data_IF_024436276544
#
_entry.id   IF_024436276544
#
_cell.length_a   1.000
_cell.length_b   1.000
_cell.length_c   1.000
_cell.angle_alpha   90.00
_cell.angle_beta   90.00
_cell.angle_gamma   90.00
#
_symmetry.space_group_name_H-M   'P 1'
#
loop_
_entity.id
_entity.type
_entity.pdbx_description
1 polymer ?
#
# COMPACT_ATOMS: atom_id res chain seq x y z
N UNK A 1 8.73 -36.91 -12.87
CA UNK A 1 9.47 -36.11 -11.74
C UNK A 1 7.90 -35.16 -11.61
N UNK A 2 7.19 -35.44 -10.44
CA UNK A 2 5.54 -35.24 -10.47
C UNK A 2 5.83 -33.53 -10.93
N UNK A 3 5.05 -33.14 -11.84
CA UNK A 3 5.08 -31.85 -12.12
C UNK A 3 3.72 -31.17 -10.95
N UNK A 4 4.09 -30.48 -10.41
CA UNK A 4 3.22 -29.88 -9.61
C UNK A 4 3.07 -27.72 -10.06
N UNK A 5 1.59 -27.78 -10.00
CA UNK A 5 0.87 -26.88 -10.92
C UNK A 5 -0.14 -26.44 -9.51
N UNK A 6 -0.09 -24.91 -9.60
CA UNK A 6 -0.99 -24.13 -8.66
C UNK A 6 -1.41 -23.22 -9.18
N UNK A 7 -3.03 -23.29 -9.06
CA UNK A 7 -3.86 -21.70 -9.64
C UNK A 7 -4.82 -21.81 -8.27
N UNK A 8 -5.24 -20.34 -8.67
CA UNK A 8 -6.16 -19.79 -7.08
C UNK A 8 -7.33 -19.59 -7.87
N UNK A 9 -8.72 -19.94 -7.54
CA UNK A 9 -9.92 -19.87 -7.43
C UNK A 9 -10.38 -18.48 -7.23
N UNK A 10 -11.32 -17.32 -7.43
CA UNK A 10 -11.54 -16.18 -6.71
C UNK A 10 -12.73 -16.15 -6.95
N UNK A 11 -14.13 -15.77 -6.05
CA UNK A 11 -15.21 -16.09 -6.72
C UNK A 11 -15.31 -13.96 -6.65
N UNK A 12 -16.27 -14.06 -8.16
CA UNK A 12 -16.32 -12.52 -8.58
C UNK A 12 -17.16 -11.64 -7.15
N UNK A 13 -17.78 -12.29 -6.73
CA UNK A 13 -18.85 -11.32 -5.36
C UNK A 13 -17.90 -10.96 -4.49
N UNK A 14 -16.60 -12.16 -4.11
CA UNK A 14 -15.12 -11.78 -3.00
C UNK A 14 -14.37 -10.83 -3.51
N UNK A 15 -14.23 -10.95 -5.01
CA UNK A 15 -13.22 -9.92 -5.35
C UNK A 15 -13.94 -8.48 -5.23
N UNK A 16 -15.26 -8.55 -5.90
CA UNK A 16 -16.04 -7.22 -5.39
C UNK A 16 -16.29 -6.55 -4.28
N UNK A 17 -16.53 -7.63 -3.14
CA UNK A 17 -16.39 -7.40 -1.52
C UNK A 17 -15.28 -6.46 -1.46
N UNK A 18 -14.13 -7.18 -1.31
CA UNK A 18 -12.21 -6.98 -0.95
C UNK A 18 -12.64 -5.27 -2.16
N UNK A 19 -13.05 -5.27 -3.27
CA UNK A 19 -12.52 -3.76 -3.59
C UNK A 19 -13.51 -2.44 -3.24
N UNK A 20 -14.30 -3.30 -2.94
CA UNK A 20 -15.52 -2.39 -2.34
C UNK A 20 -15.15 -2.31 -0.89
N UNK A 21 -14.89 -2.60 -0.11
CA UNK A 21 -14.05 -2.26 1.39
C UNK A 21 -13.15 -1.11 1.00
N UNK A 22 -11.66 -1.70 -0.23
CA UNK A 22 -10.89 -0.99 -0.14
C UNK A 22 -11.28 0.49 -0.33
N UNK A 23 -12.00 0.34 -2.03
CA UNK A 23 -12.65 2.11 -1.72
C UNK A 23 -13.48 2.54 -1.10
N UNK A 24 -14.06 2.27 0.23
CA UNK A 24 -14.33 2.75 1.09
C UNK A 24 -13.60 3.48 2.16
N UNK A 25 -12.73 2.64 2.42
CA UNK A 25 -11.13 3.48 3.30
C UNK A 25 -10.49 4.17 2.24
N UNK A 26 -9.71 5.40 3.42
CA UNK A 26 -9.23 6.54 2.64
C UNK A 26 -7.62 6.16 2.47
N UNK A 27 -7.28 4.94 3.27
CA UNK A 27 -6.11 4.24 3.48
C UNK A 27 -5.85 3.40 2.84
N UNK A 28 -4.41 2.55 3.18
CA UNK A 28 -4.11 1.58 2.65
C UNK A 28 -5.17 0.35 3.59
N UNK A 29 -5.57 -1.23 3.44
CA UNK A 29 -6.19 -2.19 4.12
C UNK A 29 -5.02 -3.33 4.13
N UNK A 30 -5.42 -4.07 4.94
CA UNK A 30 -4.90 -5.54 5.13
C UNK A 30 -6.35 -6.33 5.56
N UNK A 31 -5.82 -7.49 5.41
CA UNK A 31 -6.96 -8.74 5.69
C UNK A 31 -5.99 -9.85 5.79
N UNK A 32 -7.52 -11.30 6.00
CA UNK A 32 -6.93 -12.68 5.24
C UNK A 32 -7.77 -13.39 4.56
N UNK A 33 -7.28 -14.08 4.11
CA UNK A 33 -8.10 -14.98 2.85
C UNK A 33 -8.31 -16.43 3.45
N UNK A 34 -9.54 -16.59 3.24
CA UNK A 34 -10.21 -18.11 4.27
C UNK A 34 -10.76 -18.79 2.92
N UNK A 35 -10.41 -19.93 3.19
CA UNK A 35 -10.86 -20.92 1.91
C UNK A 35 -10.37 -22.71 2.17
N UNK A 36 -9.57 -23.26 1.20
CA UNK A 36 -9.39 -24.59 1.07
C UNK A 36 -8.87 -24.87 0.11
N UNK A 37 -7.56 -25.49 0.32
CA UNK A 37 -6.56 -26.00 -1.25
C UNK A 37 -7.14 -27.49 -1.41
N UNK A 38 -6.90 -27.55 -2.73
CA UNK A 38 -7.45 -28.65 -3.39
C UNK A 38 -6.54 -29.60 -4.35
N UNK A 39 -5.90 -30.55 -3.70
CA UNK A 39 -4.67 -31.29 -5.09
C UNK A 39 -5.51 -32.15 -5.72
N UNK A 40 -5.56 -32.01 -6.99
CA UNK A 40 -5.98 -32.92 -8.04
C UNK A 40 -4.65 -33.50 -8.71
N UNK A 41 -4.69 -35.30 -8.91
CA UNK A 41 -4.08 -35.85 -9.88
C UNK A 41 -4.95 -36.14 -11.11
N UNK A 42 -3.96 -35.10 -12.05
CA UNK A 42 -4.53 -35.12 -13.67
C UNK A 42 -3.48 -36.32 -14.23
N UNK A 43 -3.69 -37.10 -14.54
CA UNK A 43 -2.99 -37.88 -15.79
C UNK A 43 -3.12 -37.39 -16.95
N UNK A 44 -1.95 -36.73 -17.99
CA UNK A 44 -1.68 -36.74 -19.28
C UNK A 44 -1.52 -37.78 -20.04
N UNK A 45 -2.42 -38.38 -20.74
CA UNK A 45 -1.85 -39.18 -21.67
C UNK A 45 -1.28 -38.62 -22.82
N UNK A 46 -0.05 -39.13 -23.10
CA UNK A 46 0.68 -38.67 -23.56
C UNK A 46 0.85 -39.85 -24.93
N UNK A 47 1.20 -39.26 -26.34
CA UNK A 47 1.19 -40.08 -27.67
C UNK A 47 2.38 -40.97 -27.81
N UNK A 48 3.29 -41.26 -26.78
CA UNK A 48 4.46 -42.07 -26.20
C UNK A 48 3.71 -42.94 -25.00
N UNK A 49 3.74 -44.05 -25.29
CA UNK A 49 3.00 -44.90 -24.27
C UNK A 49 3.12 -44.83 -22.35
N UNK A 50 3.76 -43.43 -21.76
CA UNK A 50 4.65 -43.13 -21.32
C UNK A 50 3.12 -42.20 -20.42
N UNK A 51 2.64 -42.35 -19.16
CA UNK A 51 2.19 -42.02 -18.35
C UNK A 51 2.76 -41.12 -17.67
N UNK A 52 2.65 -39.56 -17.67
CA UNK A 52 2.62 -38.69 -16.54
C UNK A 52 1.74 -37.92 -15.77
N UNK A 53 1.89 -38.18 -14.55
CA UNK A 53 0.94 -37.41 -13.69
C UNK A 53 1.59 -36.24 -13.15
N UNK A 54 0.67 -35.25 -13.31
CA UNK A 54 0.58 -33.93 -13.43
C UNK A 54 -0.01 -33.99 -11.56
N UNK A 55 0.03 -33.21 -10.31
CA UNK A 55 -0.59 -32.71 -9.58
C UNK A 55 -1.34 -30.98 -9.60
N UNK A 56 -2.00 -31.01 -9.58
CA UNK A 56 -2.50 -29.78 -9.78
C UNK A 56 -3.32 -29.12 -8.32
N UNK A 57 -3.03 -28.10 -7.64
CA UNK A 57 -3.09 -27.88 -6.38
C UNK A 57 -4.18 -26.55 -6.95
N UNK A 58 -5.15 -26.41 -6.00
CA UNK A 58 -6.07 -25.37 -6.67
C UNK A 58 -6.33 -25.09 -5.12
N UNK A 59 -6.44 -23.19 -4.95
CA UNK A 59 -6.52 -22.77 -3.88
C UNK A 59 -7.67 -22.14 -4.41
N UNK A 60 -8.92 -22.46 -3.14
CA UNK A 60 -10.08 -21.75 -3.46
C UNK A 60 -10.38 -20.56 -2.48
N UNK A 61 -10.36 -19.41 -2.57
CA UNK A 61 -10.54 -18.48 -1.83
C UNK A 61 -11.86 -17.74 -1.84
N UNK A 62 -12.34 -18.21 -0.69
CA UNK A 62 -14.62 -18.17 -0.78
C UNK A 62 -14.81 -17.39 0.54
N UNK A 63 -14.06 -16.50 1.31
CA UNK A 63 -13.98 -15.33 2.32
C UNK A 63 -12.62 -14.75 2.28
N UNK A 64 -13.25 -12.99 3.01
CA UNK A 64 -11.91 -12.30 3.32
C UNK A 64 -12.02 -12.05 5.01
N UNK A 65 -10.92 -11.51 5.80
CA UNK A 65 -11.66 -11.09 7.13
C UNK A 65 -10.87 -9.85 6.57
N UNK A 66 -11.51 -8.49 7.34
CA UNK A 66 -10.37 -7.17 6.90
C UNK A 66 -10.36 -6.72 8.73
N UNK A 67 -9.03 -6.31 8.22
CA UNK A 67 -8.31 -5.61 8.95
C UNK A 67 -8.66 -3.81 9.24
N UNK A 68 -9.21 -3.52 10.22
CA UNK A 68 -9.65 -1.99 10.14
C UNK A 68 -9.10 -1.25 10.45
N UNK A 69 -7.60 -1.66 10.83
CA UNK A 69 -6.54 -0.75 11.44
C UNK A 69 -5.22 -1.78 11.03
N UNK A 70 -4.33 -0.98 10.46
CA UNK A 70 -2.97 -1.35 10.02
C UNK A 70 -1.98 -1.59 11.29
N UNK A 71 -1.14 -2.11 11.02
CA UNK A 71 -0.23 -2.79 12.68
C UNK A 71 -0.71 -3.35 13.46
N UNK A 72 -2.02 -3.95 13.44
CA UNK A 72 -3.10 -4.38 14.20
C UNK A 72 -2.68 -5.71 14.62
N UNK A 73 -1.69 -6.44 14.24
CA UNK A 73 -1.71 -8.16 14.11
C UNK A 73 0.31 -8.27 14.13
N UNK A 74 0.58 -7.37 13.57
CA UNK A 74 2.23 -7.08 13.54
C UNK A 74 2.73 -5.81 14.15
N UNK A 75 4.09 -5.57 14.49
CA UNK A 75 4.81 -4.43 14.80
C UNK A 75 5.35 -3.51 13.65
N UNK A 76 5.89 -2.68 13.95
CA UNK A 76 6.94 -2.08 12.87
C UNK A 76 7.91 -2.53 12.35
N UNK A 77 8.54 -3.60 13.56
CA UNK A 77 9.47 -4.77 12.88
C UNK A 77 8.98 -5.89 11.68
N UNK A 78 7.87 -6.04 11.72
CA UNK A 78 6.93 -7.05 10.82
C UNK A 78 6.79 -8.29 11.96
N UNK A 79 7.34 -8.55 13.28
CA UNK A 79 7.02 -9.51 14.19
C UNK A 79 5.59 -9.51 14.07
N UNK A 80 4.65 -10.65 14.93
CA UNK A 80 3.72 -10.86 14.94
C UNK A 80 3.33 -10.58 16.66
N UNK A 81 2.03 -9.85 16.81
CA UNK A 81 1.32 -10.01 18.32
C UNK A 81 0.34 -11.49 17.96
N UNK A 82 0.61 -12.36 18.84
CA UNK A 82 -0.31 -13.41 18.80
C UNK A 82 -1.49 -13.20 19.38
N UNK A 83 -1.50 -12.53 20.43
CA UNK A 83 -2.46 -12.27 21.10
C UNK A 83 -3.74 -11.30 20.17
N UNK A 84 -3.20 -10.52 19.57
CA UNK A 84 -4.16 -9.61 18.34
C UNK A 84 -4.62 -10.75 17.32
N UNK A 85 -3.46 -11.55 16.85
CA UNK A 85 -3.63 -12.15 15.86
C UNK A 85 -4.62 -13.83 16.17
N UNK A 86 -4.79 -14.00 17.65
CA UNK A 86 -5.69 -15.01 17.89
C UNK A 86 -7.20 -14.45 18.06
N UNK A 87 -7.20 -13.24 18.40
CA UNK A 87 -8.49 -12.32 18.56
C UNK A 87 -8.84 -12.37 17.40
N UNK A 88 -8.37 -12.08 16.38
CA UNK A 88 -8.48 -11.46 14.72
C UNK A 88 -9.48 -12.63 13.88
N UNK A 89 -8.52 -14.06 14.25
CA UNK A 89 -8.85 -15.14 14.11
C UNK A 89 -9.80 -16.21 14.57
N UNK A 90 -10.56 -15.80 15.78
CA UNK A 90 -11.14 -16.98 16.80
C UNK A 90 -12.37 -16.43 15.93
N UNK A 91 -12.93 -18.16 16.58
CA UNK A 91 -14.26 -18.29 16.31
C UNK A 91 -14.55 -18.26 14.99
N UNK A 92 -13.35 -18.61 14.03
CA UNK A 92 -13.44 -19.20 12.45
C UNK A 92 -13.20 -21.12 12.07
N UNK A 93 -14.31 -21.58 11.80
CA UNK A 93 -13.71 -23.12 11.14
C UNK A 93 -13.40 -23.58 10.01
N UNK A 94 -13.03 -22.19 9.09
CA UNK A 94 -12.13 -22.55 7.85
C UNK A 94 -10.93 -21.70 8.01
N UNK A 95 -10.12 -22.44 7.54
CA UNK A 95 -8.63 -22.42 7.23
C UNK A 95 -7.92 -21.32 6.81
N UNK A 96 -6.73 -20.58 7.43
CA UNK A 96 -6.11 -19.42 6.76
C UNK A 96 -5.68 -19.71 5.50
N UNK A 97 -6.02 -19.31 3.79
CA UNK A 97 -5.09 -19.79 3.40
C UNK A 97 -3.98 -18.99 2.83
N UNK A 98 -4.33 -18.05 3.59
CA UNK A 98 -3.33 -16.34 2.82
C UNK A 98 -3.90 -15.10 3.67
N UNK A 99 -3.26 -14.18 2.80
CA UNK A 99 -3.38 -12.77 3.45
C UNK A 99 -3.93 -11.63 2.34
N UNK A 100 -4.01 -10.54 2.44
CA UNK A 100 -4.34 -9.73 1.49
C UNK A 100 -3.74 -8.23 1.47
N UNK A 101 -3.42 -7.55 1.07
CA UNK A 101 -3.30 -5.82 1.15
C UNK A 101 -3.65 -5.20 0.35
N UNK A 102 -3.85 -4.14 -0.02
CA UNK A 102 -4.27 -3.08 -0.67
C UNK A 102 -3.13 -1.78 -0.82
N UNK A 103 -2.74 -1.48 -1.48
CA UNK A 103 -2.20 -0.47 -1.73
C UNK A 103 -2.49 0.73 -2.93
N UNK A 104 -1.89 2.12 -2.48
CA UNK A 104 -2.66 3.17 -4.09
C UNK A 104 -1.33 3.52 -4.38
N UNK A 105 -1.53 3.50 -5.59
CA UNK A 105 -0.19 4.69 -6.21
C UNK A 105 0.80 3.57 -6.26
N UNK A 106 1.20 2.09 -6.31
CA UNK A 106 2.21 1.73 -6.11
C UNK A 106 2.49 0.45 -6.76
N UNK A 107 3.77 0.15 -7.48
CA UNK A 107 3.73 -1.39 -8.18
C UNK A 107 3.27 -2.14 -7.50
N UNK A 108 3.11 -3.38 -8.53
CA UNK A 108 3.00 -4.69 -8.08
C UNK A 108 3.64 -5.93 -7.31
N UNK A 109 4.45 -5.12 -6.64
CA UNK A 109 5.98 -5.37 -5.68
C UNK A 109 5.35 -5.82 -4.31
N UNK A 110 5.92 -7.24 -3.95
CA UNK A 110 6.06 -7.19 -2.59
C UNK A 110 7.23 -6.47 -1.87
N UNK A 111 7.22 -5.22 -0.99
CA UNK A 111 8.06 -4.85 -0.33
C UNK A 111 8.73 -5.60 0.94
N UNK A 112 9.66 -5.14 1.22
CA UNK A 112 10.11 -5.82 2.63
C UNK A 112 9.46 -6.23 3.82
N UNK A 113 8.52 -5.22 3.93
CA UNK A 113 7.68 -5.38 5.33
C UNK A 113 6.95 -7.21 4.61
N UNK A 114 6.07 -6.86 3.91
CA UNK A 114 5.11 -7.78 3.42
C UNK A 114 5.86 -9.07 3.42
N UNK A 115 7.32 -9.50 2.53
CA UNK A 115 7.97 -10.46 2.66
C UNK A 115 8.25 -10.90 4.10
N UNK A 116 8.62 -10.12 5.15
CA UNK A 116 8.94 -10.34 6.55
C UNK A 116 7.57 -11.03 7.17
N UNK A 117 6.80 -10.38 7.17
CA UNK A 117 4.88 -10.41 7.28
C UNK A 117 4.79 -11.99 6.64
N UNK A 118 4.93 -12.63 6.12
CA UNK A 118 4.17 -13.78 5.10
C UNK A 118 5.34 -14.37 5.65
N UNK A 119 6.77 -14.79 5.71
CA UNK A 119 7.66 -15.17 6.53
C UNK A 119 6.94 -15.80 7.89
N UNK A 120 6.90 -14.83 8.68
CA UNK A 120 6.36 -15.10 10.20
C UNK A 120 4.94 -15.53 9.98
N UNK A 121 4.35 -15.23 9.48
CA UNK A 121 2.67 -15.66 9.58
C UNK A 121 2.42 -17.08 8.76
N UNK A 122 3.48 -17.04 8.10
CA UNK A 122 3.55 -18.97 7.11
C UNK A 122 4.16 -19.66 8.87
N UNK A 123 4.91 -19.67 9.15
CA UNK A 123 5.76 -20.04 10.75
C UNK A 123 4.70 -20.12 11.39
N UNK A 124 3.74 -19.22 12.03
CA UNK A 124 3.15 -19.23 13.30
C UNK A 124 2.12 -20.14 12.90
N UNK A 125 1.00 -19.73 11.51
CA UNK A 125 -0.14 -20.87 10.96
C UNK A 125 0.55 -22.36 10.86
N UNK A 126 1.88 -22.38 10.73
CA UNK A 126 2.01 -23.48 10.44
C UNK A 126 2.00 -24.47 8.92
N UNK A 127 1.28 -23.14 7.91
CA UNK A 127 0.96 -23.27 6.46
C UNK A 127 1.88 -23.06 5.55
N UNK A 128 2.46 -23.55 4.85
CA UNK A 128 3.66 -23.83 3.78
C UNK A 128 3.32 -23.38 2.83
N UNK A 129 1.91 -23.33 2.22
CA UNK A 129 1.38 -22.82 0.87
C UNK A 129 0.70 -21.54 1.28
N UNK A 130 0.98 -21.19 2.32
CA UNK A 130 0.56 -19.60 2.47
C UNK A 130 0.05 -18.40 1.18
N UNK A 131 -0.70 -18.17 0.92
CA UNK A 131 -0.69 -17.00 -0.57
C UNK A 131 -0.55 -15.91 0.03
N UNK A 132 -0.19 -14.61 -0.66
CA UNK A 132 -0.49 -13.30 -0.52
C UNK A 132 -1.39 -12.58 -1.94
N UNK A 133 -2.49 -11.89 -1.72
CA UNK A 133 -2.93 -11.10 -2.49
C UNK A 133 -2.66 -9.39 -2.41
N UNK A 134 -1.74 -9.27 -3.41
CA UNK A 134 -1.47 -7.70 -3.51
C UNK A 134 -2.21 -7.32 -4.09
N UNK A 135 -3.07 -6.38 -4.15
CA UNK A 135 -4.20 -5.46 -5.10
C UNK A 135 -3.41 -3.78 -5.01
N UNK A 136 -3.45 -3.58 -6.21
CA UNK A 136 -3.10 -2.13 -6.14
C UNK A 136 -3.75 -0.80 -6.90
N UNK A 137 -4.14 -0.09 -6.59
CA UNK A 137 -5.08 0.81 -7.14
C UNK A 137 -4.03 1.95 -7.31
N UNK A 138 -4.52 2.32 -9.19
CA UNK A 138 -3.04 3.50 -9.09
C UNK A 138 -4.22 4.12 -10.49
N UNK A 139 -4.15 5.86 -10.20
CA UNK A 139 -4.82 6.52 -11.13
C UNK A 139 -3.82 6.96 -12.43
N UNK A 140 -4.66 6.31 -14.00
CA UNK A 140 -3.69 6.51 -15.41
C UNK A 140 -3.45 7.69 -15.92
N UNK A 141 -4.49 8.93 -15.51
CA UNK A 141 -5.02 10.10 -16.09
C UNK A 141 -4.43 11.31 -14.77
N UNK A 142 -3.86 12.15 -15.38
CA UNK A 142 -3.89 13.47 -14.34
C UNK A 142 -5.13 14.31 -13.99
N UNK A 143 -6.36 13.72 -14.99
CA UNK A 143 -7.81 14.18 -15.52
C UNK A 143 -8.62 13.13 -14.08
N UNK A 144 -8.06 12.31 -13.78
CA UNK A 144 -9.18 11.20 -13.03
C UNK A 144 -9.84 10.57 -13.93
N UNK A 145 -9.81 10.71 -15.30
CA UNK A 145 -10.57 10.03 -15.81
C UNK A 145 -10.76 8.85 -15.75
N UNK A 146 -9.70 7.88 -15.69
CA UNK A 146 -9.00 6.52 -15.87
C UNK A 146 -8.80 5.68 -14.81
N UNK A 147 -8.88 5.25 -14.23
CA UNK A 147 -8.75 4.07 -12.88
C UNK A 147 -7.90 2.72 -13.34
N UNK A 148 -7.32 2.13 -12.97
CA UNK A 148 -6.74 0.75 -12.94
C UNK A 148 -6.46 -0.33 -11.44
N UNK A 149 -7.83 -1.06 -11.62
CA UNK A 149 -7.15 -2.15 -10.00
C UNK A 149 -6.13 -3.43 -10.52
N UNK A 150 -4.98 -2.80 -10.56
CA UNK A 150 -4.20 -3.75 -10.45
C UNK A 150 -4.12 -5.29 -9.38
N UNK A 151 -3.87 -6.49 -9.56
CA UNK A 151 -4.24 -7.08 -8.82
C UNK A 151 -2.86 -8.64 -8.99
N UNK A 152 -2.37 -9.21 -8.19
CA UNK A 152 -1.75 -10.52 -8.17
C UNK A 152 -1.45 -11.45 -7.25
N UNK A 153 -1.49 -12.46 -6.97
CA UNK A 153 -1.38 -13.69 -6.09
C UNK A 153 -0.03 -14.00 -5.65
N UNK A 154 1.17 -13.48 -4.75
CA UNK A 154 2.34 -14.30 -4.66
C UNK A 154 2.51 -15.63 -3.30
N UNK A 155 3.05 -16.59 -4.19
CA UNK A 155 3.22 -17.81 -3.29
C UNK A 155 4.51 -17.99 -3.15
N UNK A 156 5.32 -18.21 -1.71
CA UNK A 156 7.01 -18.22 -1.37
C UNK A 156 7.14 -19.91 -1.85
N UNK A 157 8.24 -19.79 -3.30
CA UNK A 157 8.50 -21.27 -3.72
C UNK A 157 10.21 -21.33 -3.60
N UNK A 158 10.93 -21.80 -3.01
CA UNK A 158 12.51 -21.67 -3.03
C UNK A 158 13.09 -20.39 -2.57
N UNK A 159 12.30 -20.12 -1.12
CA UNK A 159 12.73 -18.62 -1.09
C UNK A 159 12.68 -17.46 -1.80
N UNK A 160 12.47 -17.53 -3.03
CA UNK A 160 11.60 -16.52 -3.81
C UNK A 160 9.85 -16.72 -3.89
N UNK A 161 9.57 -15.43 -4.36
CA UNK A 161 7.78 -15.35 -4.23
C UNK A 161 7.64 -15.41 -5.79
N UNK A 162 7.12 -16.28 -6.29
CA UNK A 162 6.42 -16.68 -7.66
C UNK A 162 4.79 -16.04 -7.94
N UNK A 163 4.51 -15.13 -9.01
CA UNK A 163 3.21 -15.26 -9.00
C UNK A 163 2.26 -16.50 -9.75
N UNK A 164 1.08 -16.54 -8.96
CA UNK A 164 0.75 -17.45 -8.98
C UNK A 164 -0.77 -17.38 -9.95
N UNK A 165 -1.40 -18.02 -10.93
CA UNK A 165 -2.54 -17.78 -11.52
C UNK A 165 -3.64 -17.19 -10.89
N UNK A 166 -4.29 -16.55 -10.89
CA UNK A 166 -5.88 -16.04 -10.13
C UNK A 166 -6.64 -16.25 -10.98
N UNK A 167 -7.66 -17.06 -11.17
CA UNK A 167 -8.97 -17.14 -12.12
C UNK A 167 -10.55 -16.69 -11.51
N UNK A 168 -10.60 -15.17 -11.63
CA UNK A 168 -11.88 -15.05 -10.97
C UNK A 168 -12.89 -15.81 -12.00
N UNK A 169 -13.64 -16.09 -11.22
CA UNK A 169 -14.78 -17.44 -11.73
C UNK A 169 -16.23 -16.69 -11.74
N UNK A 170 -16.66 -17.02 -12.79
CA UNK A 170 -17.73 -16.38 -13.64
C UNK A 170 -18.88 -17.31 -14.13
N UNK A 171 -20.07 -17.04 -14.60
CA UNK A 171 -21.05 -17.67 -15.38
C UNK A 171 -20.61 -18.16 -16.54
N UNK A 172 -20.05 -17.35 -17.30
CA UNK A 172 -19.42 -17.10 -18.92
C UNK A 172 -18.18 -18.61 -19.01
N UNK A 173 -17.57 -18.73 -17.57
CA UNK A 173 -16.86 -20.43 -17.84
C UNK A 173 -17.91 -21.32 -17.72
N UNK A 174 -19.11 -21.52 -17.87
CA UNK A 174 -19.88 -22.47 -17.87
C UNK A 174 -19.96 -23.03 -18.97
N UNK A 175 -19.96 -24.34 -19.58
CA UNK A 175 -20.16 -24.83 -20.71
C UNK A 175 -21.14 -24.59 -21.75
N UNK A 176 -21.25 -23.83 -22.82
CA UNK A 176 -21.75 -23.09 -23.78
C UNK A 176 -22.85 -24.71 -24.30
N UNK A 177 -23.84 -25.14 -23.43
CA UNK A 177 -25.15 -25.75 -23.92
C UNK A 177 -26.12 -25.23 -25.19
N UNK A 178 -26.05 -25.61 -26.28
CA UNK A 178 -27.02 -25.10 -26.81
C UNK A 178 -27.53 -25.96 -27.21
N UNK A 179 -28.84 -24.99 -27.37
CA UNK A 179 -30.28 -26.05 -27.49
C UNK A 179 -30.83 -26.49 -28.73
N UNK A 180 -30.66 -27.99 -28.95
CA UNK A 180 -30.99 -28.52 -30.32
C UNK A 180 -32.27 -27.99 -30.83
N UNK A 181 -32.79 -26.95 -31.97
CA UNK A 181 -33.85 -26.92 -32.69
C UNK A 181 -34.37 -27.64 -33.38
N UNK A 182 -33.71 -28.17 -34.16
CA UNK A 182 -33.87 -29.48 -35.09
C UNK A 182 -33.36 -30.83 -35.00
N UNK A 183 -34.66 -31.67 -34.87
CA UNK A 183 -33.87 -33.53 -34.90
C UNK A 183 -34.22 -34.06 -36.14
N UNK A 184 -33.42 -34.67 -36.12
CA UNK A 184 -32.98 -35.14 -37.40
C UNK A 184 -34.51 -36.38 -37.01
N UNK A 185 -34.81 -36.15 -38.09
CA UNK A 185 -36.48 -37.15 -38.16
C UNK A 185 -36.12 -38.91 -38.45
N UNK A 186 -36.26 -39.79 -37.98
CA UNK A 186 -36.54 -41.22 -38.05
C UNK A 186 -37.79 -41.91 -38.11
N UNK A 187 -37.79 -42.38 -39.61
CA UNK A 187 -38.68 -43.27 -40.03
C UNK A 187 -39.20 -44.93 -39.60
N UNK A 188 -37.78 -44.98 -38.03
CA UNK A 188 -38.15 -46.26 -37.35
C UNK A 188 -39.06 -46.52 -36.72
N UNK A 189 -39.95 -47.49 -36.85
CA UNK A 189 -41.60 -47.74 -36.07
C UNK A 189 -40.95 -48.19 -34.70
N UNK A 190 -39.06 -48.87 -34.71
CA UNK A 190 -38.74 -49.62 -33.29
C UNK A 190 -38.28 -48.27 -32.37
N UNK A 191 -37.84 -47.69 -33.34
CA UNK A 191 -37.03 -46.37 -32.75
C UNK A 191 -38.40 -45.70 -31.54
N UNK A 192 -39.38 -45.36 -32.21
CA UNK A 192 -40.62 -44.61 -31.76
C UNK A 192 -41.19 -45.47 -30.91
N UNK A 193 -41.13 -46.74 -31.12
CA UNK A 193 -42.17 -47.84 -30.04
C UNK A 193 -41.14 -47.73 -28.43
N UNK A 194 -40.07 -47.77 -28.59
CA UNK A 194 -38.94 -47.80 -27.51
C UNK A 194 -39.09 -46.41 -26.73
N UNK A 195 -38.59 -45.38 -27.44
CA UNK A 195 -39.10 -43.99 -26.67
C UNK A 195 -40.53 -43.65 -26.52
N UNK A 196 -41.43 -44.47 -27.02
CA UNK A 196 -42.96 -43.83 -26.49
C UNK A 196 -43.16 -44.94 -25.01
N UNK A 197 -42.30 -45.76 -25.23
CA UNK A 197 -42.46 -47.01 -24.04
C UNK A 197 -42.01 -46.29 -22.30
N UNK A 198 -40.96 -45.70 -23.02
CA UNK A 198 -40.15 -44.83 -21.75
C UNK A 198 -40.62 -43.76 -21.39
N UNK A 199 -41.78 -42.53 -22.65
CA UNK A 199 -41.72 -41.11 -22.48
C UNK A 199 -42.25 -41.12 -21.16
N UNK A 200 -43.26 -42.17 -20.45
CA UNK A 200 -43.85 -41.77 -19.26
C UNK A 200 -42.69 -41.81 -17.94
N UNK A 201 -41.70 -42.53 -18.09
CA UNK A 201 -40.72 -41.64 -17.05
C UNK A 201 -40.02 -40.37 -16.49
N UNK A 202 -40.39 -39.83 -18.16
CA UNK A 202 -39.18 -38.36 -17.69
C UNK A 202 -40.70 -37.15 -17.86
N UNK A 203 -41.64 -37.58 -18.86
CA UNK A 203 -42.48 -36.58 -19.26
C UNK A 203 -43.81 -36.41 -18.22
N UNK A 204 -44.36 -35.71 -17.88
CA UNK A 204 -45.71 -35.42 -17.88
C UNK A 204 -46.50 -35.27 -19.07
N UNK A 205 -48.08 -35.87 -18.50
CA UNK A 205 -49.22 -36.12 -19.42
C UNK A 205 -48.98 -34.98 -20.44
N UNK A 206 -48.85 -33.61 -20.00
CA UNK A 206 -49.22 -32.79 -20.82
C UNK A 206 -47.84 -32.18 -21.53
N UNK A 207 -46.74 -33.35 -21.67
CA UNK A 207 -45.26 -32.69 -22.43
C UNK A 207 -44.47 -32.29 -21.87
N UNK A 208 -44.34 -31.77 -20.63
CA UNK A 208 -43.75 -31.22 -19.97
C UNK A 208 -42.67 -32.01 -19.43
N UNK A 209 -41.21 -31.75 -18.97
CA UNK A 209 -39.80 -32.63 -18.78
C UNK A 209 -40.27 -32.27 -16.94
N UNK A 210 -40.05 -33.74 -16.67
CA UNK A 210 -40.63 -33.40 -15.04
C UNK A 210 -39.23 -32.84 -14.20
N UNK A 211 -38.08 -33.44 -14.64
CA UNK A 211 -36.84 -32.45 -13.92
C UNK A 211 -36.89 -30.69 -14.47
N UNK A 212 -37.37 -30.55 -15.30
CA UNK A 212 -37.34 -29.49 -15.24
C UNK A 212 -38.31 -28.40 -14.25
N UNK A 213 -39.14 -29.05 -14.25
CA UNK A 213 -40.12 -28.03 -12.41
C UNK A 213 -39.72 -28.49 -11.43
N UNK A 214 -38.53 -29.97 -11.68
CA UNK A 214 -37.88 -29.97 -9.77
C UNK A 214 -36.85 -28.88 -9.76
N UNK A 215 -35.97 -28.20 -10.95
CA UNK A 215 -34.76 -28.03 -10.90
C UNK A 215 -35.10 -26.18 -10.78
N UNK A 216 -36.61 -25.78 -11.61
CA UNK A 216 -37.44 -24.81 -11.12
C UNK A 216 -37.71 -24.24 -9.56
N UNK A 217 -37.96 -25.37 -9.08
CA UNK A 217 -38.56 -25.46 -7.57
C UNK A 217 -37.21 -25.25 -6.74
N UNK A 218 -36.37 -25.85 -6.86
CA UNK A 218 -35.07 -26.28 -6.05
C UNK A 218 -35.01 -24.68 -6.59
N UNK A 219 -34.52 -23.83 -7.49
CA UNK A 219 -34.34 -22.83 -7.86
C UNK A 219 -35.11 -21.67 -7.25
N UNK A 220 -36.44 -22.04 -7.06
CA UNK A 220 -37.31 -20.59 -6.59
C UNK A 220 -36.62 -20.96 -4.70
N UNK A 221 -36.81 -21.87 -4.28
CA UNK A 221 -36.65 -21.70 -3.05
C UNK A 221 -35.03 -21.65 -2.59
N UNK A 222 -34.12 -21.79 -3.51
CA UNK A 222 -32.71 -20.94 -3.37
C UNK A 222 -33.09 -19.49 -3.15
N UNK A 223 -33.68 -18.75 -4.17
CA UNK A 223 -34.19 -18.17 -3.92
C UNK A 223 -34.48 -16.99 -3.11
N UNK A 224 -35.81 -18.06 -2.46
CA UNK A 224 -36.36 -17.37 -1.23
C UNK A 224 -35.88 -17.59 0.10
N UNK A 225 -34.39 -18.12 -0.12
CA UNK A 225 -33.71 -18.28 1.08
C UNK A 225 -32.60 -17.09 0.72
N UNK A 226 -32.12 -16.57 -0.35
CA UNK A 226 -31.15 -15.37 -0.41
C UNK A 226 -32.07 -14.13 -0.64
N UNK A 227 -33.37 -14.52 -0.70
CA UNK A 227 -34.14 -12.55 -0.17
C UNK A 227 -34.13 -13.14 1.23
N UNK A 228 -34.44 -13.40 1.79
CA UNK A 228 -34.55 -13.60 3.58
C UNK A 228 -33.25 -13.19 3.93
N UNK A 229 -32.16 -13.50 3.27
CA UNK A 229 -30.48 -13.34 3.50
C UNK A 229 -30.81 -12.06 3.51
N UNK A 230 -30.76 -10.84 2.33
CA UNK A 230 -30.66 -10.13 2.11
C UNK A 230 -31.78 -8.84 3.09
N UNK A 231 -32.71 -9.43 3.04
CA UNK A 231 -33.52 -8.46 4.26
C UNK A 231 -32.98 -8.70 5.92
N UNK A 232 -32.17 -9.32 6.26
CA UNK A 232 -31.56 -9.83 7.39
C UNK A 232 -29.98 -8.93 7.15
N UNK A 233 -29.29 -9.05 5.58
CA UNK A 233 -28.58 -8.07 6.02
C UNK A 233 -28.40 -6.69 5.71
N UNK A 234 -29.58 -6.20 5.34
CA UNK A 234 -30.27 -4.63 5.20
C UNK A 234 -30.17 -4.73 6.55
N UNK A 235 -30.98 -5.30 7.38
CA UNK A 235 -31.48 -4.66 8.59
C UNK A 235 -29.91 -4.36 9.69
N UNK A 236 -29.09 -5.86 9.16
CA UNK A 236 -27.53 -5.44 9.81
C UNK A 236 -26.92 -4.21 9.37
N UNK A 237 -26.98 -3.85 8.04
CA UNK A 237 -26.69 -2.64 7.50
C UNK A 237 -26.96 -1.29 8.44
N UNK A 238 -28.21 -1.62 8.18
CA UNK A 238 -28.89 -0.01 9.19
C UNK A 238 -28.59 -0.02 10.71
N UNK A 239 -28.72 -0.96 11.08
CA UNK A 239 -27.65 -1.14 12.81
C UNK A 239 -26.31 -0.87 12.71
N UNK A 240 -25.38 -1.15 11.87
CA UNK A 240 -23.98 -1.06 11.64
C UNK A 240 -23.85 0.95 11.86
N UNK A 241 -24.70 1.33 10.55
CA UNK A 241 -25.02 2.54 9.84
C UNK A 241 -24.97 3.35 11.25
N UNK A 242 -25.97 3.06 12.07
CA UNK A 242 -26.38 3.66 13.39
C UNK A 242 -25.60 3.81 14.48
N UNK A 243 -25.18 2.20 14.84
CA UNK A 243 -23.49 2.69 15.50
C UNK A 243 -22.48 3.19 15.38
N UNK A 244 -22.59 3.33 14.29
CA UNK A 244 -21.00 4.08 13.51
C UNK A 244 -21.37 5.84 13.84
N UNK A 245 -22.46 6.25 13.55
CA UNK A 245 -22.78 7.37 13.91
C UNK A 245 -22.62 7.98 15.33
N UNK A 246 -23.82 6.91 15.99
CA UNK A 246 -23.41 7.18 17.52
C UNK A 246 -21.78 7.40 17.68
N UNK A 247 -20.92 6.08 17.66
CA UNK A 247 -19.46 6.12 17.36
C UNK A 247 -18.62 7.52 17.05
N UNK A 248 -19.29 8.05 15.85
CA UNK A 248 -18.39 9.19 15.18
C UNK A 248 -19.17 10.68 16.51
N UNK A 249 -20.32 10.70 16.87
CA UNK A 249 -20.68 11.64 17.75
C UNK A 249 -19.85 11.27 19.05
N UNK A 250 -19.50 10.35 19.54
CA UNK A 250 -18.91 10.20 21.00
C UNK A 250 -17.61 10.84 21.03
N UNK A 251 -16.86 10.33 19.53
CA UNK A 251 -15.75 10.73 19.04
C UNK A 251 -15.37 12.41 18.97
N UNK A 252 -16.26 12.95 18.36
CA UNK A 252 -16.24 14.33 18.20
C UNK A 252 -16.78 15.12 19.91
N UNK A 253 -17.11 14.03 20.64
CA UNK A 253 -17.17 15.22 21.83
C UNK A 253 -16.11 14.62 23.04
N UNK A 254 -15.81 13.58 22.62
CA UNK A 254 -14.30 13.63 23.62
C UNK A 254 -13.02 14.64 23.04
N UNK A 255 -13.02 14.79 21.57
CA UNK A 255 -12.06 16.26 21.14
C UNK A 255 -12.12 17.15 21.27
N UNK A 256 -13.63 17.29 21.49
CA UNK A 256 -14.08 19.18 22.34
C UNK A 256 -13.82 19.34 23.51
N UNK A 257 -14.20 18.17 23.99
CA UNK A 257 -13.83 17.87 25.53
C UNK A 257 -11.87 17.94 25.76
N UNK A 258 -11.23 17.50 25.68
CA UNK A 258 -9.84 17.31 25.04
C UNK A 258 -9.51 18.86 24.64
N UNK A 259 -10.16 19.06 24.13
CA UNK A 259 -9.80 20.66 22.96
C UNK A 259 -10.06 21.48 24.50
N UNK A 260 -11.18 21.87 24.85
CA UNK A 260 -11.68 22.29 26.03
C UNK A 260 -10.68 22.66 27.18
N UNK A 261 -9.82 21.36 27.53
CA UNK A 261 -8.92 20.77 28.34
C UNK A 261 -7.52 21.83 28.38
N UNK A 262 -7.17 21.55 26.92
CA UNK A 262 -6.29 22.41 26.33
C UNK A 262 -6.22 23.68 26.52
N UNK A 263 -7.23 23.94 26.32
CA UNK A 263 -7.47 25.61 26.62
C UNK A 263 -7.43 26.73 27.66
N UNK A 264 -8.00 25.55 28.40
CA UNK A 264 -8.71 25.78 29.80
C UNK A 264 -7.57 25.36 31.16
N UNK A 265 -6.42 24.24 30.40
CA UNK A 265 -5.42 23.95 31.31
C UNK A 265 -3.91 25.31 30.81
N UNK A 266 -4.06 25.97 29.69
CA UNK A 266 -3.43 26.78 29.13
C UNK A 266 -2.85 28.31 29.43
N UNK A 267 -3.87 28.91 30.54
CA UNK A 267 -4.16 30.45 31.08
C UNK A 267 -4.14 30.76 32.12
N UNK A 268 -3.73 29.92 33.62
CA UNK A 268 -3.09 30.31 34.56
C UNK A 268 -1.75 29.82 35.08
N UNK A 269 -1.02 30.68 35.14
CA UNK A 269 0.80 30.40 35.77
C UNK A 269 1.57 30.06 34.86
N UNK A 270 2.01 30.96 33.15
CA UNK A 270 3.05 31.48 32.90
C UNK A 270 3.07 33.03 32.60
N UNK A 271 3.12 33.57 33.77
CA UNK A 271 3.29 34.79 33.86
C UNK A 271 4.80 34.84 32.53
N UNK A 272 4.88 35.42 31.87
CA UNK A 272 5.79 35.52 30.54
C UNK A 272 7.70 35.93 31.37
N UNK A 273 7.73 35.04 32.21
CA UNK A 273 9.18 35.40 32.21
C UNK A 273 9.72 35.60 31.12
N UNK A 274 10.61 36.79 31.00
CA UNK A 274 11.05 36.87 29.41
C UNK A 274 12.32 36.10 28.91
N UNK A 275 11.89 35.56 28.14
CA UNK A 275 12.66 34.68 27.61
C UNK A 275 14.23 35.28 27.07
N UNK A 276 15.10 34.27 28.59
CA UNK A 276 16.29 34.68 28.48
C UNK A 276 17.14 34.13 27.65
N UNK A 277 18.15 34.73 27.04
CA UNK A 277 19.01 33.75 26.23
C UNK A 277 20.16 32.94 27.04
N UNK A 278 19.71 32.21 26.96
CA UNK A 278 20.07 30.86 27.50
C UNK A 278 21.70 30.63 27.49
N UNK A 279 21.70 30.91 25.92
CA UNK A 279 23.13 30.33 25.61
C UNK A 279 23.81 31.58 26.20
N UNK A 280 23.61 32.61 25.66
CA UNK A 280 23.97 33.69 26.37
C UNK A 280 24.77 33.87 27.60
N UNK A 281 23.46 34.05 28.24
CA UNK A 281 23.80 33.67 30.18
C UNK A 281 24.50 32.56 30.14
N UNK A 282 24.87 31.37 29.83
CA UNK A 282 25.82 30.50 29.81
C UNK A 282 27.18 30.88 29.65
N UNK A 283 27.50 31.16 28.06
CA UNK A 283 28.62 32.25 27.55
C UNK A 283 29.71 32.82 28.47
N UNK A 284 28.70 33.97 29.07
CA UNK A 284 29.19 34.78 29.41
C UNK A 284 29.51 34.28 31.01
N UNK A 285 28.98 33.33 31.63
CA UNK A 285 29.42 32.72 32.52
C UNK A 285 30.80 31.88 32.70
N UNK A 286 30.38 31.12 31.54
CA UNK A 286 31.88 30.02 31.39
C UNK A 286 33.04 31.19 31.04
N UNK A 287 32.95 31.97 30.19
CA UNK A 287 34.37 32.49 29.80
C UNK A 287 34.71 33.92 30.79
N UNK A 288 33.70 34.78 31.55
CA UNK A 288 34.16 35.65 32.21
C UNK A 288 33.22 35.52 33.67
N UNK A 289 33.87 34.15 34.49
CA UNK A 289 33.33 33.70 35.61
C UNK A 289 33.40 34.99 37.16
N UNK A 290 34.25 35.90 36.57
CA UNK A 290 34.88 36.45 37.55
C UNK A 290 34.70 38.30 37.67
N UNK A 291 33.54 38.28 36.54
CA UNK A 291 32.94 39.59 35.74
C UNK A 291 31.88 39.63 36.49
N UNK A 292 31.42 40.93 36.89
CA UNK A 292 29.49 41.29 37.18
C UNK A 292 28.80 41.31 35.95
N UNK A 293 29.52 40.96 34.62
CA UNK A 293 29.05 41.12 32.95
C UNK A 293 27.74 40.17 32.82
N UNK A 294 27.24 39.71 33.93
CA UNK A 294 26.18 38.49 33.69
C UNK A 294 24.62 38.92 34.03
N UNK A 295 24.52 40.74 33.77
CA UNK A 295 23.23 41.13 33.67
C UNK A 295 23.14 41.42 32.38
N UNK A 296 21.77 40.97 31.55
CA UNK A 296 21.43 41.13 30.30
C UNK A 296 20.23 42.32 30.41
N UNK A 297 20.03 43.09 31.29
CA UNK A 297 18.76 43.95 31.05
C UNK A 297 19.81 45.03 31.93
N UNK A 298 19.35 46.34 31.18
CA UNK A 298 19.96 47.87 31.78
C UNK A 298 19.07 48.55 31.84
N UNK A 299 18.34 49.19 33.39
CA UNK A 299 17.36 50.15 33.38
C UNK A 299 17.57 51.26 32.18
N UNK A 300 16.21 51.57 32.22
CA UNK A 300 16.21 53.05 31.19
C UNK A 300 16.89 54.54 32.23
N UNK A 301 17.30 54.02 33.16
CA UNK A 301 18.42 55.50 33.89
C UNK A 301 19.56 54.98 34.06
N UNK A 302 20.00 53.74 32.88
CA UNK A 302 21.53 54.11 32.69
C UNK A 302 22.38 52.73 33.59
N UNK A 303 21.45 52.20 34.68
CA UNK A 303 22.15 51.23 36.02
C UNK A 303 21.84 50.05 34.95
N UNK A 304 22.44 49.23 35.41
CA UNK A 304 22.77 47.30 34.81
C UNK A 304 21.72 47.27 36.11
N UNK A 305 20.84 46.48 36.08
CA UNK A 305 20.27 45.49 36.81
C UNK A 305 20.50 44.46 37.33
N UNK A 306 20.05 43.49 38.48
CA UNK A 306 20.67 42.27 39.20
C UNK A 306 20.34 41.28 38.32
N UNK A 307 21.65 39.79 38.08
CA UNK A 307 21.57 38.98 37.02
C UNK A 307 20.10 38.41 36.74
N UNK A 308 19.83 38.25 35.49
CA UNK A 308 18.68 37.48 34.76
C UNK A 308 18.92 36.15 35.04
N UNK A 309 19.85 35.54 34.65
CA UNK A 309 19.73 33.64 34.85
C UNK A 309 20.66 33.51 36.40
N UNK A 310 19.63 32.69 36.97
CA UNK A 310 20.84 32.11 37.84
C UNK A 310 20.61 30.81 37.93
N UNK A 311 19.89 30.05 36.63
CA UNK A 311 19.88 28.96 36.72
C UNK A 311 21.28 28.63 35.65
N UNK A 312 22.25 26.88 36.22
CA UNK A 312 23.07 26.69 35.41
C UNK A 312 22.51 25.43 34.41
N UNK A 313 22.49 25.96 33.49
CA UNK A 313 21.46 25.53 32.00
C UNK A 313 22.59 23.89 31.66
N UNK A 314 23.59 23.62 32.68
CA UNK A 314 24.45 22.49 31.89
C UNK A 314 25.00 22.30 30.53
N UNK A 315 24.79 23.45 30.11
CA UNK A 315 25.64 23.82 28.30
C UNK A 315 26.76 23.94 28.42
N UNK A 316 27.61 22.91 28.12
CA UNK A 316 29.01 23.43 27.67
C UNK A 316 29.73 23.53 26.41
N UNK A 317 30.17 25.11 26.62
CA UNK A 317 30.55 25.94 25.38
C UNK A 317 31.75 26.19 25.63
N UNK A 318 32.41 25.53 24.59
CA UNK A 318 33.95 25.03 24.26
C UNK A 318 34.44 25.77 23.15
N UNK A 319 33.91 26.79 22.50
CA UNK A 319 34.14 27.81 21.06
C UNK A 319 35.73 28.49 21.86
N UNK A 320 36.66 29.02 21.39
CA UNK A 320 37.26 30.13 21.62
C UNK A 320 37.05 31.11 21.33
N UNK A 321 36.36 32.26 22.50
CA UNK A 321 36.62 33.61 22.03
C UNK A 321 38.12 34.14 21.46
N UNK A 322 38.17 35.10 20.35
CA UNK A 322 38.96 35.06 19.29
C UNK A 322 40.30 35.24 20.05
N UNK A 323 40.81 34.34 18.63
CA UNK A 323 42.41 33.87 18.58
C UNK A 323 42.83 35.46 18.68
N UNK A 324 43.76 35.10 19.76
CA UNK A 324 45.04 35.97 20.37
C UNK A 324 45.79 35.40 19.65
N UNK A 325 46.30 36.28 18.45
CA UNK A 325 47.72 36.39 17.80
C UNK A 325 48.46 37.30 18.47
N UNK A 326 49.70 37.36 18.90
CA UNK A 326 50.26 38.36 18.70
C UNK A 326 51.31 38.60 17.58
N UNK A 327 50.54 39.30 16.46
CA UNK A 327 51.42 39.83 15.08
C UNK A 327 52.38 40.84 16.15
N UNK A 328 53.67 40.34 15.85
CA UNK A 328 54.93 41.01 15.95
C UNK A 328 55.02 41.55 14.74
N UNK A 329 54.98 43.27 14.79
CA UNK A 329 55.54 44.23 14.49
C UNK A 329 55.83 44.02 12.15
N UNK A 330 55.25 44.51 11.87
CA UNK A 330 55.35 44.66 10.44
C UNK A 330 56.39 45.99 10.57
N UNK A 331 57.48 46.08 10.37
CA UNK A 331 58.53 47.60 10.23
C UNK A 331 58.08 48.23 9.00
N UNK A 332 56.66 49.28 9.42
CA UNK A 332 56.85 50.44 8.31
C UNK A 332 58.51 51.19 8.58
N UNK A 333 59.08 50.85 7.38
CA UNK A 333 60.20 51.58 6.90
C UNK A 333 60.10 52.47 5.39
N UNK A 334 60.04 53.50 4.81
CA UNK A 334 60.10 54.21 4.13
C UNK A 334 59.55 54.60 2.73
N UNK A 335 58.73 55.00 2.41
CA UNK A 335 57.90 56.04 1.32
C UNK A 335 59.36 56.53 0.70
N UNK A 336 59.79 56.09 -0.53
CA UNK A 336 60.16 56.51 -1.79
C UNK A 336 59.64 56.48 -2.99
N UNK A 337 58.58 57.27 -3.66
CA UNK A 337 58.93 58.22 -4.73
C UNK A 337 58.73 57.56 -6.52
N UNK A 338 57.12 57.16 -6.77
CA UNK A 338 56.97 57.73 -7.92
C UNK A 338 57.91 57.56 -9.28
N UNK A 339 56.63 57.70 -10.63
CA UNK A 339 56.84 57.35 -11.92
C UNK A 339 57.84 55.80 -12.57
N UNK A 340 57.51 55.14 -13.37
CA UNK A 340 56.69 55.28 -14.39
C UNK A 340 56.90 53.83 -15.77
N UNK A 341 55.87 53.57 -16.52
CA UNK A 341 55.17 52.87 -17.09
C UNK A 341 56.33 52.18 -18.10
N UNK A 342 56.72 51.15 -18.59
CA UNK A 342 56.23 50.44 -20.01
C UNK A 342 55.68 49.09 -20.12
N UNK A 343 55.14 48.80 -20.96
CA UNK A 343 54.28 47.63 -21.63
C UNK A 343 55.11 46.67 -22.03
N UNK A 344 54.75 45.16 -22.31
CA UNK A 344 53.89 44.38 -23.63
C UNK A 344 54.14 42.92 -22.69
N UNK A 345 53.01 42.30 -22.38
CA UNK A 345 52.41 41.26 -23.41
C UNK A 345 52.97 40.11 -23.79
N UNK A 346 52.54 39.25 -23.48
CA UNK A 346 50.59 38.06 -23.45
C UNK A 346 51.42 36.73 -22.65
N UNK A 347 50.33 35.97 -22.21
CA UNK A 347 49.41 35.62 -22.36
C UNK A 347 48.90 34.73 -21.29
N UNK A 348 47.23 35.22 -21.30
CA UNK A 348 46.03 34.20 -21.10
C UNK A 348 46.10 33.16 -19.28
N UNK A 349 45.48 33.11 -18.87
CA UNK A 349 44.82 32.19 -17.96
C UNK A 349 44.81 32.66 -16.33
N UNK A 350 43.27 32.63 -16.07
CA UNK A 350 43.14 33.34 -14.79
C UNK A 350 42.47 31.66 -13.91
N UNK A 351 43.13 31.65 -12.49
CA UNK A 351 42.36 30.43 -11.80
C UNK A 351 41.98 31.42 -10.68
N UNK A 352 40.89 31.50 -10.28
CA UNK A 352 40.10 32.21 -9.55
C UNK A 352 40.26 31.57 -7.79
N UNK A 353 39.49 32.81 -7.43
CA UNK A 353 39.36 32.60 -5.78
C UNK A 353 37.74 32.42 -5.77
N UNK A 354 37.42 31.47 -4.98
CA UNK A 354 35.98 31.80 -4.11
C UNK A 354 35.66 30.21 -3.72
N UNK A 355 35.34 30.21 -2.44
CA UNK A 355 34.30 29.18 -1.43
C UNK A 355 32.84 28.47 -2.57
N UNK A 356 32.53 27.43 -2.46
CA UNK A 356 31.37 27.44 -0.99
C UNK A 356 30.95 25.53 -1.01
N UNK A 357 30.73 25.34 0.03
CA UNK A 357 30.42 24.04 0.21
C UNK A 357 29.15 23.76 -0.54
N UNK A 358 28.67 22.25 -1.29
CA UNK A 358 27.44 21.12 -1.15
C UNK A 358 28.16 20.15 -1.77
N UNK A 359 27.91 19.26 -0.92
CA UNK A 359 27.29 17.64 -1.12
C UNK A 359 26.83 16.83 -2.79
N UNK A 360 27.80 16.18 -3.26
CA UNK A 360 27.06 15.12 -4.32
C UNK A 360 27.82 14.19 -4.57
N UNK A 361 28.00 13.15 -4.09
CA UNK A 361 28.37 12.19 -4.85
C UNK A 361 27.89 11.09 -5.41
N UNK A 362 28.13 11.06 -6.75
CA UNK A 362 27.68 10.48 -7.83
C UNK A 362 28.86 9.03 -8.37
N UNK A 363 28.17 7.84 -8.48
CA UNK A 363 29.31 6.86 -8.92
C UNK A 363 29.68 7.35 -10.59
N UNK A 364 31.06 6.40 -10.55
CA UNK A 364 31.29 6.58 -11.88
C UNK A 364 30.82 5.17 -12.53
N UNK A 365 30.11 5.36 -13.98
CA UNK A 365 29.80 4.43 -15.00
C UNK A 365 31.49 4.23 -15.55
N UNK A 366 31.69 2.46 -15.85
CA UNK A 366 32.67 2.17 -17.08
C UNK A 366 31.56 0.95 -17.63
N UNK A 367 31.41 0.59 -18.38
CA UNK A 367 32.08 0.26 -19.28
C UNK A 367 31.92 -1.11 -19.61
N UNK A 368 31.51 -1.92 -20.60
CA UNK A 368 31.85 -2.47 -21.73
C UNK A 368 30.76 -3.26 -22.57
N UNK A 369 30.83 -3.82 -23.91
CA UNK A 369 30.12 -3.77 -24.77
C UNK A 369 29.44 -5.75 -24.91
N UNK A 370 28.52 -6.03 -25.54
CA UNK A 370 28.04 -6.87 -26.78
C UNK A 370 26.91 -7.77 -26.65
N UNK A 371 26.51 -7.18 -27.72
CA UNK A 371 25.98 -7.75 -29.01
C UNK A 371 24.34 -8.32 -28.77
N UNK A 372 23.63 -8.02 -30.22
CA UNK A 372 22.54 -9.08 -30.32
C UNK A 372 21.41 -9.03 -30.27
N UNK A 373 20.87 -8.10 -31.81
CA UNK A 373 19.52 -8.55 -32.93
C UNK A 373 17.99 -9.06 -32.03
N UNK A 374 17.04 -9.06 -32.36
CA UNK A 374 16.47 -8.35 -33.79
C UNK A 374 15.14 -8.17 -33.90
N UNK A 375 13.78 -7.75 -34.14
CA UNK A 375 13.33 -7.30 -35.07
C UNK A 375 11.96 -7.88 -34.14
N UNK A 376 10.11 -7.12 -34.10
CA UNK A 376 10.10 -6.93 -35.44
C UNK A 376 8.92 -5.98 -34.88
N UNK A 377 8.51 -5.02 -35.75
CA UNK A 377 7.41 -3.88 -36.20
C UNK A 377 6.18 -5.00 -36.61
N UNK A 378 5.01 -4.41 -36.09
CA UNK A 378 4.01 -3.94 -37.13
C UNK A 378 3.34 -2.85 -36.61
N UNK A 379 3.05 -1.39 -37.40
CA UNK A 379 1.97 -0.26 -37.20
C UNK A 379 0.80 -0.47 -37.78
N UNK A 380 0.07 0.41 -37.59
CA UNK A 380 -1.13 0.89 -38.02
C UNK A 380 -2.15 1.60 -37.49
N UNK A 381 -1.89 2.89 -37.00
CA UNK A 381 -2.20 4.43 -37.62
C UNK A 381 -3.56 4.31 -37.18
N UNK A 382 -4.79 5.24 -36.99
CA UNK A 382 -4.86 6.21 -37.48
C UNK A 382 -4.82 7.56 -36.50
N UNK A 383 -5.16 9.17 -36.65
CA UNK A 383 -5.27 10.28 -35.66
C UNK A 383 -6.67 10.84 -36.45
N UNK A 384 -7.51 11.32 -35.44
CA UNK A 384 -8.08 12.49 -35.39
C UNK A 384 -8.23 12.97 -34.17
N UNK A 385 -7.38 14.21 -34.15
CA UNK A 385 -7.42 15.73 -33.44
C UNK A 385 -8.64 16.40 -33.45
N UNK A 386 -9.45 16.43 -32.08
CA UNK A 386 -9.97 17.68 -32.07
C UNK A 386 -9.71 18.23 -30.68
N UNK A 387 -9.60 19.81 -30.60
CA UNK A 387 -9.11 20.49 -29.68
C UNK A 387 -10.26 21.27 -29.18
N UNK A 388 -10.61 21.33 -28.01
CA UNK A 388 -11.58 22.50 -27.35
C UNK A 388 -11.29 22.14 -25.85
N UNK A 389 -10.61 23.68 -25.34
CA UNK A 389 -10.03 23.96 -24.47
C UNK A 389 -11.17 24.27 -23.22
N UNK A 390 -10.68 23.71 -21.85
CA UNK A 390 -11.35 24.71 -20.84
C UNK A 390 -10.19 24.52 -19.53
N UNK A 391 -10.34 25.94 -19.27
CA UNK A 391 -9.09 26.18 -18.21
C UNK A 391 -9.91 25.75 -16.51
N UNK A 392 -9.36 25.46 -15.50
CA UNK A 392 -9.67 25.99 -14.52
C UNK A 392 -10.52 25.78 -13.74
N UNK A 393 -9.87 25.24 -12.02
CA UNK A 393 -9.17 25.63 -11.52
C UNK A 393 -8.79 24.56 -10.39
N UNK A 394 -7.34 24.73 -10.09
CA UNK A 394 -7.10 23.86 -8.87
C UNK A 394 -7.71 23.64 -7.34
N UNK A 395 -7.56 22.25 -7.47
CA UNK A 395 -7.63 21.06 -6.47
C UNK A 395 -6.46 20.27 -6.50
N UNK A 396 -5.49 20.55 -5.61
CA UNK A 396 -4.28 19.90 -5.64
C UNK A 396 -4.46 18.81 -4.43
N UNK A 397 -5.67 18.31 -4.08
CA UNK A 397 -5.74 17.11 -3.71
C UNK A 397 -4.29 16.24 -3.05
N UNK A 398 -3.25 16.32 -2.93
CA UNK A 398 -1.99 15.35 -2.96
C UNK A 398 -2.69 14.03 -2.81
N UNK A 399 -2.02 13.35 -3.66
CA UNK A 399 -2.30 11.91 -3.76
C UNK A 399 -1.89 11.17 -2.57
N UNK A 400 -2.55 10.06 -1.61
CA UNK A 400 -1.86 9.66 -0.91
C UNK A 400 -1.35 8.36 -1.35
N UNK A 401 0.32 8.67 -1.73
CA UNK A 401 1.04 7.46 -1.75
C UNK A 401 0.91 6.39 -0.71
N UNK A 402 1.42 4.99 -1.02
CA UNK A 402 1.23 4.44 -0.02
C UNK A 402 2.81 4.42 0.61
N UNK A 403 3.45 4.19 1.36
CA UNK A 403 4.32 3.94 2.16
C UNK A 403 5.21 2.91 1.37
N UNK A 404 6.08 2.91 0.35
CA UNK A 404 7.04 1.81 0.21
C UNK A 404 8.37 1.35 0.75
N UNK A 405 8.39 0.43 1.96
CA UNK A 405 9.88 0.51 2.20
C UNK A 405 10.37 -0.99 2.15
#
# INVERSE_FOLDING_TARGET
>A
MEGESTSALLSGFVFGALAFQHLSTDSDTEGFLLGDVKGEAKNSITDSQMDDVEVVYTIDIQKHIPCYQLFSFYNSAGELNEPALKKILSGRKKSVIGWYKFRRNTDQIMTFRERLLHKNLQSHLSNQGLVFLLLTSSVMTESCSTYRLEHALHRPQEGLFQKVPLVVTNLGMAEQQGYRTVSGSCASSGFVRAVKQHRSEFFYEDGSLQEVHKINEMYATLQEELKKMCSDVEVSERSVEKLLTEVSQLKEEINRKKQHKISSGGNKDQLEEPKENVLLCQALRTFFPSSDLQTCIVSFKGRISKNCCKIDHNINIMDKLTLMVEERDFTEAETKLVTKRKVRVTTTGPKSLKKLRSLQLDQELHQDEEDCNQETKLALSSAETDEEALENPKDTNEYSYSPTF
#
